data_IF_316361585563
#
_entry.id   IF_316361585563
#
_cell.length_a   1.000
_cell.length_b   1.000
_cell.length_c   1.000
_cell.angle_alpha   90.00
_cell.angle_beta   90.00
_cell.angle_gamma   90.00
#
_symmetry.space_group_name_H-M   'P 1'
#
loop_
_entity.id
_entity.type
_entity.pdbx_description
1 polymer ?
#
# COMPACT_ATOMS: atom_id res chain seq x y z
N UNK A 1 -7.51 31.33 38.05
CA UNK A 1 -7.09 31.08 36.89
C UNK A 1 -7.73 30.33 35.75
N UNK A 2 -7.55 30.94 34.69
CA UNK A 2 -8.77 30.20 33.26
C UNK A 2 -7.47 29.56 32.51
N UNK A 3 -7.83 28.39 32.15
CA UNK A 3 -6.98 27.98 31.25
C UNK A 3 -7.85 27.77 30.24
N UNK A 4 -7.73 28.58 28.83
CA UNK A 4 -7.92 29.11 27.61
C UNK A 4 -7.26 28.27 26.44
N UNK A 5 -7.81 27.30 25.48
CA UNK A 5 -7.23 26.74 24.70
C UNK A 5 -8.00 27.10 23.84
N UNK A 6 -6.89 28.39 23.46
CA UNK A 6 -7.75 28.62 21.55
C UNK A 6 -7.39 28.06 20.65
N UNK A 7 -7.63 26.75 20.31
CA UNK A 7 -7.34 26.24 19.22
C UNK A 7 -8.66 26.27 18.20
N UNK A 8 -8.21 26.81 16.70
CA UNK A 8 -9.34 27.29 16.08
C UNK A 8 -9.87 25.84 15.55
N UNK A 9 -11.28 25.53 15.92
CA UNK A 9 -11.47 24.86 15.28
C UNK A 9 -11.31 24.11 13.93
N UNK A 10 -10.89 23.28 13.03
CA UNK A 10 -10.66 23.53 11.61
C UNK A 10 -8.97 23.82 11.51
N UNK A 11 -8.43 23.15 12.00
CA UNK A 11 -6.55 22.98 11.97
C UNK A 11 -6.41 22.63 10.30
N UNK A 12 -5.59 23.46 9.66
CA UNK A 12 -5.21 23.08 8.19
C UNK A 12 -3.87 22.76 8.31
N UNK A 13 -3.16 22.45 7.27
CA UNK A 13 -2.19 22.57 7.39
C UNK A 13 -0.94 23.64 7.28
N UNK A 14 -0.47 24.11 8.20
CA UNK A 14 0.76 25.30 8.62
C UNK A 14 0.93 25.51 9.83
N UNK A 15 1.13 26.49 10.42
CA UNK A 15 1.49 26.90 11.28
C UNK A 15 0.54 27.30 12.40
N UNK A 16 0.57 26.98 13.42
CA UNK A 16 -1.04 27.18 14.19
C UNK A 16 -0.16 27.99 15.71
N UNK A 17 -1.03 28.67 16.01
CA UNK A 17 -0.72 29.40 17.81
C UNK A 17 -1.61 28.67 18.76
N UNK A 18 -1.29 28.14 19.68
CA UNK A 18 -1.35 27.61 20.53
C UNK A 18 -1.29 28.68 21.98
N UNK A 19 -2.08 29.49 22.67
CA UNK A 19 -1.84 30.93 23.46
C UNK A 19 -2.16 30.35 24.95
N UNK A 20 -1.10 30.10 25.80
CA UNK A 20 -2.01 29.87 27.31
C UNK A 20 -2.07 31.12 28.16
N UNK A 21 -3.04 31.62 28.56
CA UNK A 21 -2.72 32.96 29.13
C UNK A 21 -3.59 32.94 30.62
N UNK A 22 -2.54 33.59 31.43
CA UNK A 22 -2.61 33.67 32.61
C UNK A 22 -3.20 35.27 33.63
N UNK A 23 -4.78 35.07 33.77
CA UNK A 23 -5.50 36.62 33.85
C UNK A 23 -6.26 36.42 35.24
N UNK A 24 -6.12 37.60 35.89
CA UNK A 24 -7.33 37.97 36.41
C UNK A 24 -8.58 38.96 36.34
N UNK A 25 -9.35 38.58 36.00
CA UNK A 25 -10.36 39.54 35.50
C UNK A 25 -9.69 39.93 33.87
N UNK A 26 -9.63 41.24 33.62
CA UNK A 26 -8.84 41.85 32.70
C UNK A 26 -7.58 42.07 32.43
N UNK A 27 -6.94 41.88 33.76
CA UNK A 27 -5.50 41.58 33.76
C UNK A 27 -5.30 40.31 33.54
N UNK A 28 -3.57 40.91 32.59
CA UNK A 28 -2.98 39.42 31.97
C UNK A 28 -1.84 39.49 32.80
N UNK A 29 -1.35 38.40 33.45
CA UNK A 29 -0.06 38.56 34.40
C UNK A 29 0.65 37.70 32.97
N UNK A 30 0.52 36.76 32.86
CA UNK A 30 1.34 35.86 31.41
C UNK A 30 0.63 35.76 30.34
N UNK A 31 1.09 35.16 29.08
CA UNK A 31 1.12 34.83 28.25
C UNK A 31 2.23 33.85 27.66
N UNK A 32 2.23 32.88 26.98
CA UNK A 32 2.85 32.29 26.76
C UNK A 32 2.43 31.57 25.30
N UNK A 33 2.94 31.59 24.16
CA UNK A 33 2.81 31.58 22.56
C UNK A 33 3.40 30.27 22.14
N UNK A 34 3.00 29.04 22.04
CA UNK A 34 3.43 28.08 21.43
C UNK A 34 3.70 27.98 20.06
N UNK A 35 4.46 28.01 19.28
CA UNK A 35 4.16 27.37 17.63
C UNK A 35 3.90 26.42 17.62
N UNK A 36 2.60 25.58 16.85
CA UNK A 36 2.73 24.23 16.42
C UNK A 36 2.83 24.48 15.16
N UNK A 37 3.26 23.42 14.47
CA UNK A 37 3.31 22.84 13.14
C UNK A 37 2.17 21.78 12.50
N UNK A 38 0.76 22.02 12.15
CA UNK A 38 0.41 21.09 12.00
C UNK A 38 0.59 20.43 10.26
N UNK A 39 1.28 19.50 10.07
CA UNK A 39 1.72 18.73 8.97
C UNK A 39 0.59 18.01 8.31
N UNK A 40 0.61 17.14 6.97
CA UNK A 40 0.29 16.20 6.36
C UNK A 40 -0.24 15.37 7.17
N UNK A 41 -1.67 15.24 7.99
CA UNK A 41 -1.97 14.25 8.64
C UNK A 41 -2.58 12.93 7.92
N UNK A 42 -2.28 11.76 7.45
CA UNK A 42 -3.09 11.06 6.84
C UNK A 42 -2.09 9.78 7.07
N UNK A 43 -3.04 8.46 6.96
CA UNK A 43 -2.10 7.25 7.14
C UNK A 43 -2.74 6.00 6.08
N UNK A 44 -2.32 5.19 6.57
CA UNK A 44 -3.00 3.68 5.81
C UNK A 44 -2.72 2.33 6.67
N UNK A 45 -4.27 1.94 6.33
CA UNK A 45 -4.37 0.11 6.93
C UNK A 45 -4.89 -0.68 6.21
N UNK A 46 -5.03 -2.12 7.03
CA UNK A 46 -5.64 -2.95 5.86
C UNK A 46 -5.05 -3.65 4.68
N UNK A 47 -3.55 -3.42 4.49
CA UNK A 47 -2.59 -4.09 3.25
C UNK A 47 -2.99 -4.89 3.14
N UNK A 48 -3.77 -5.59 1.91
CA UNK A 48 -4.10 -6.69 1.26
C UNK A 48 -3.76 -6.70 0.08
N UNK A 49 -2.85 -8.16 -0.69
CA UNK A 49 -2.13 -8.53 -1.51
C UNK A 49 -2.30 -9.82 -1.38
N UNK A 50 -2.22 -10.21 -3.15
CA UNK A 50 -1.84 -11.85 -3.51
C UNK A 50 -0.25 -12.23 -3.37
N UNK A 51 -0.52 -13.34 -2.67
CA UNK A 51 0.94 -13.59 -2.45
C UNK A 51 1.39 -14.42 -3.56
N UNK A 52 0.40 -14.84 -4.42
CA UNK A 52 0.79 -15.53 -5.41
C UNK A 52 -0.29 -15.36 -6.42
N UNK A 53 0.42 -15.46 -7.79
CA UNK A 53 -0.31 -15.30 -8.86
C UNK A 53 0.47 -15.97 -10.21
N UNK A 54 -0.26 -16.05 -11.09
CA UNK A 54 -0.25 -16.89 -12.48
C UNK A 54 0.71 -16.01 -13.58
N UNK A 55 1.69 -16.90 -13.80
CA UNK A 55 2.63 -15.82 -14.97
C UNK A 55 1.95 -14.79 -15.88
N UNK A 56 1.94 -13.54 -15.83
CA UNK A 56 1.39 -13.08 -17.37
C UNK A 56 0.19 -12.13 -16.42
N UNK A 57 -0.21 -12.88 -15.55
CA UNK A 57 -1.56 -12.08 -14.76
C UNK A 57 -1.21 -11.05 -14.06
N UNK A 58 -2.03 -9.71 -13.31
CA UNK A 58 -1.84 -8.78 -12.84
C UNK A 58 -1.88 -9.37 -11.10
N UNK A 59 -1.11 -8.56 -10.57
CA UNK A 59 -1.23 -9.11 -8.65
C UNK A 59 -2.19 -7.73 -8.13
N UNK A 60 -3.03 -8.37 -7.25
CA UNK A 60 -4.13 -7.47 -6.81
C UNK A 60 -3.79 -6.89 -5.74
N UNK A 61 -3.96 -5.57 -5.00
CA UNK A 61 -3.06 -4.88 -3.88
C UNK A 61 -4.47 -4.30 -3.34
N UNK A 62 -4.67 -4.07 -2.21
CA UNK A 62 -6.00 -3.08 -1.90
C UNK A 62 -5.58 -2.68 -0.52
N UNK A 63 -6.01 -1.42 0.10
CA UNK A 63 -5.66 -0.46 1.57
C UNK A 63 -7.24 0.35 1.37
N UNK A 64 -6.61 0.26 3.10
CA UNK A 64 -7.85 1.56 3.20
C UNK A 64 -6.69 3.02 3.75
N UNK A 65 -7.24 4.08 2.77
CA UNK A 65 -6.01 5.31 3.26
C UNK A 65 -7.36 6.43 3.95
N UNK A 66 -6.71 7.04 4.47
CA UNK A 66 -6.94 7.77 6.13
C UNK A 66 -6.53 8.95 5.93
N UNK A 67 -7.82 10.28 5.98
CA UNK A 67 -7.60 11.36 6.52
C UNK A 67 -7.67 11.76 7.35
N UNK A 68 -6.92 12.03 8.45
CA UNK A 68 -6.84 12.74 9.69
C UNK A 68 -7.51 14.64 9.65
N UNK A 69 -7.45 15.26 8.67
CA UNK A 69 -7.64 16.54 8.34
C UNK A 69 -8.74 17.01 8.57
N UNK A 70 -9.55 18.09 9.03
CA UNK A 70 -10.98 17.93 9.35
C UNK A 70 -11.32 18.53 8.46
N UNK A 71 -10.59 20.00 8.01
CA UNK A 71 -11.18 20.12 7.14
C UNK A 71 -10.24 20.73 5.76
N UNK A 72 -9.28 19.87 5.17
CA UNK A 72 -8.41 19.98 4.72
C UNK A 72 -8.48 18.48 3.41
N UNK A 73 -8.62 18.62 2.35
CA UNK A 73 -8.53 17.59 1.23
C UNK A 73 -6.86 17.65 0.83
N UNK A 74 -6.73 16.31 0.72
CA UNK A 74 -5.40 16.09 0.27
C UNK A 74 -4.82 15.13 -0.37
N UNK A 75 -4.00 15.37 -1.51
CA UNK A 75 -3.57 14.75 -2.62
C UNK A 75 -2.35 13.87 -2.28
N UNK A 76 -2.20 12.72 -2.54
CA UNK A 76 -0.32 12.11 -2.83
C UNK A 76 -0.53 11.33 -3.51
N UNK A 77 0.48 10.48 -3.89
CA UNK A 77 1.23 9.58 -4.81
C UNK A 77 1.05 8.14 -4.05
N UNK A 78 0.13 7.15 -4.69
CA UNK A 78 0.67 5.32 -4.67
C UNK A 78 1.58 5.04 -5.59
N UNK A 79 2.64 4.51 -5.17
CA UNK A 79 3.29 4.12 -6.54
C UNK A 79 4.18 2.68 -5.29
N UNK A 80 3.91 1.80 -6.49
CA UNK A 80 4.37 0.44 -6.00
C UNK A 80 6.01 0.15 -7.12
N UNK A 81 6.92 -0.29 -6.68
CA UNK A 81 8.44 -0.52 -7.43
C UNK A 81 8.67 -2.12 -7.55
N UNK A 82 8.91 -2.52 -8.40
CA UNK A 82 9.56 -4.01 -8.33
C UNK A 82 11.24 -3.88 -8.55
N UNK A 83 11.84 -4.36 -7.44
CA UNK A 83 13.30 -3.99 -7.61
C UNK A 83 14.02 -2.57 -8.11
N UNK A 84 13.52 -1.88 -7.13
CA UNK A 84 13.60 -0.45 -7.59
C UNK A 84 13.12 0.44 -8.93
N UNK A 85 12.54 -0.64 -9.88
CA UNK A 85 11.71 -0.64 -11.08
C UNK A 85 10.15 0.38 -10.55
N UNK A 86 9.74 1.49 -11.15
CA UNK A 86 8.96 1.89 -11.28
C UNK A 86 7.97 0.92 -11.78
N UNK A 87 6.66 0.39 -11.43
CA UNK A 87 5.36 -0.17 -11.94
C UNK A 87 4.41 -0.11 -11.77
N UNK A 88 4.00 1.14 -11.29
CA UNK A 88 2.61 1.48 -11.29
C UNK A 88 2.89 3.04 -10.04
N UNK A 89 2.08 4.41 -10.23
CA UNK A 89 2.14 5.15 -9.75
C UNK A 89 0.50 5.61 -9.90
N UNK A 90 -0.41 5.96 -8.81
CA UNK A 90 -1.47 6.51 -8.95
C UNK A 90 -1.44 7.87 -7.94
N UNK A 91 -2.09 8.87 -8.55
CA UNK A 91 -2.31 10.04 -7.53
C UNK A 91 -4.00 9.71 -7.27
N UNK A 92 -4.15 9.87 -5.77
CA UNK A 92 -5.07 9.28 -4.96
C UNK A 92 -5.45 11.08 -4.41
N UNK A 93 -6.69 11.42 -4.57
CA UNK A 93 -7.55 12.20 -3.65
C UNK A 93 -7.88 11.70 -2.15
N UNK A 94 -8.08 12.12 -1.05
CA UNK A 94 -8.82 11.98 0.33
C UNK A 94 -9.32 13.70 0.34
N UNK A 95 -10.99 13.39 0.55
CA UNK A 95 -11.87 14.50 1.07
C UNK A 95 -11.43 14.28 3.22
N UNK A 96 -11.80 15.73 3.23
CA UNK A 96 -11.91 15.61 4.84
C UNK A 96 -12.29 14.30 5.54
N UNK A 97 -11.42 13.99 6.72
CA UNK A 97 -12.34 13.07 7.36
C UNK A 97 -12.25 11.77 6.84
N UNK A 98 -11.97 11.54 5.31
CA UNK A 98 -12.26 10.28 4.98
C UNK A 98 -11.74 9.24 5.11
N UNK A 99 -12.07 8.06 4.99
CA UNK A 99 -11.61 6.77 5.24
C UNK A 99 -12.04 6.11 3.64
N UNK A 100 -11.07 5.71 2.73
CA UNK A 100 -11.35 5.59 1.47
C UNK A 100 -10.86 4.39 0.73
N UNK A 101 -11.51 3.24 0.86
CA UNK A 101 -10.60 2.06 -0.15
C UNK A 101 -10.16 2.32 -1.16
N UNK A 102 -8.70 1.79 -1.73
CA UNK A 102 -8.83 2.16 -3.18
C UNK A 102 -7.72 0.54 -3.28
N UNK A 103 -7.50 0.50 -4.50
CA UNK A 103 -6.98 -1.11 -5.37
C UNK A 103 -6.51 -0.88 -6.60
N UNK A 104 -5.65 -1.71 -6.48
CA UNK A 104 -4.29 -1.68 -8.12
C UNK A 104 -4.03 -2.82 -8.12
N UNK A 105 -4.01 -2.69 -9.63
CA UNK A 105 -3.87 -4.44 -10.43
C UNK A 105 -2.38 -3.91 -10.71
N UNK A 106 -1.14 -4.38 -10.35
CA UNK A 106 0.30 -4.49 -10.46
C UNK A 106 0.60 -5.80 -11.42
N UNK A 107 0.92 -4.95 -12.67
CA UNK A 107 1.47 -5.90 -14.25
C UNK A 107 2.86 -6.07 -13.91
N UNK A 108 3.19 -7.35 -12.97
CA UNK A 108 4.40 -7.89 -13.07
C UNK A 108 4.72 -8.58 -14.37
N UNK A 109 6.00 -7.89 -14.72
CA UNK A 109 6.46 -8.41 -16.29
C UNK A 109 7.08 -9.79 -16.44
N UNK A 110 6.99 -10.38 -15.60
CA UNK A 110 8.07 -11.79 -15.41
C UNK A 110 7.52 -12.77 -15.62
N UNK A 111 8.03 -13.83 -16.09
CA UNK A 111 7.13 -14.71 -16.59
C UNK A 111 7.86 -16.36 -15.72
N UNK A 112 8.86 -15.99 -15.32
CA UNK A 112 9.93 -17.37 -14.57
C UNK A 112 9.20 -17.95 -12.92
N UNK A 113 9.12 -18.57 -12.73
CA UNK A 113 8.65 -18.63 -11.50
C UNK A 113 9.79 -18.77 -10.07
N UNK A 114 9.41 -17.43 -9.82
CA UNK A 114 10.22 -16.65 -8.25
C UNK A 114 9.25 -15.36 -7.58
N UNK A 115 9.81 -15.26 -6.54
CA UNK A 115 9.33 -14.27 -5.33
C UNK A 115 9.88 -12.55 -5.99
N UNK A 116 8.97 -12.08 -6.16
CA UNK A 116 9.18 -10.55 -6.70
C UNK A 116 9.08 -10.14 -5.30
N UNK A 117 9.67 -9.03 -5.18
CA UNK A 117 9.98 -8.11 -3.81
C UNK A 117 9.38 -7.00 -4.53
N UNK A 118 8.46 -6.32 -3.90
CA UNK A 118 7.20 -5.10 -4.07
C UNK A 118 7.67 -4.43 -3.17
N UNK A 119 7.54 -2.73 -3.58
CA UNK A 119 7.96 -1.78 -2.84
C UNK A 119 6.78 -0.93 -2.89
N UNK A 120 5.84 -0.70 -1.77
CA UNK A 120 4.72 0.25 -1.87
C UNK A 120 5.59 1.69 -1.15
N UNK A 121 5.38 2.68 -1.89
CA UNK A 121 5.30 4.15 -1.71
C UNK A 121 4.23 4.77 -1.52
N UNK A 122 3.77 5.57 -0.29
CA UNK A 122 2.88 6.74 -0.42
C UNK A 122 4.00 7.96 -0.19
N UNK A 123 3.67 9.01 -0.91
CA UNK A 123 4.16 9.92 -1.11
C UNK A 123 3.38 11.33 -1.50
N UNK A 124 3.79 12.37 -1.45
CA UNK A 124 3.26 13.96 -1.15
C UNK A 124 4.71 15.13 -2.26
N UNK A 125 4.56 15.14 -3.05
CA UNK A 125 5.72 15.93 -3.55
C UNK A 125 6.91 15.37 -4.10
N UNK A 126 7.71 15.79 -3.22
CA UNK A 126 9.50 14.82 -3.44
C UNK A 126 9.38 13.86 -1.88
N UNK A 127 8.52 14.11 -0.76
CA UNK A 127 8.93 13.75 0.47
C UNK A 127 7.73 12.04 0.69
N UNK A 128 8.44 11.31 0.69
CA UNK A 128 8.03 9.88 0.97
C UNK A 128 7.35 9.56 2.31
N UNK A 129 6.49 9.48 2.67
CA UNK A 129 5.64 9.16 3.92
C UNK A 129 5.79 7.81 4.53
N UNK A 130 5.54 7.21 3.85
CA UNK A 130 5.20 5.36 4.06
C UNK A 130 5.79 4.82 3.05
N UNK A 131 6.62 3.75 3.54
CA UNK A 131 7.56 2.73 2.46
C UNK A 131 6.88 1.15 2.83
N UNK A 132 6.05 0.27 2.50
CA UNK A 132 6.30 -1.40 2.88
C UNK A 132 6.67 -1.82 1.16
N UNK A 133 7.40 -3.24 2.53
CA UNK A 133 8.05 -4.05 1.18
C UNK A 133 7.15 -5.36 1.69
N UNK A 134 6.80 -6.17 0.50
CA UNK A 134 5.95 -7.54 0.54
C UNK A 134 6.44 -8.04 -0.83
N UNK A 135 6.05 -8.94 -0.95
CA UNK A 135 6.26 -10.40 -1.79
C UNK A 135 5.12 -10.85 -2.48
N UNK A 136 5.24 -11.07 -3.63
CA UNK A 136 4.58 -11.84 -4.61
C UNK A 136 5.01 -12.87 -5.45
N UNK A 137 4.98 -14.41 -5.46
CA UNK A 137 4.97 -15.01 -5.87
C UNK A 137 4.36 -15.58 -6.97
N UNK A 138 5.64 -15.31 -8.64
CA UNK A 138 5.19 -16.01 -9.86
C UNK A 138 5.14 -16.88 -10.22
N UNK A 139 4.31 -17.76 -10.12
CA UNK A 139 4.10 -19.59 -11.17
C UNK A 139 3.87 -19.36 -12.24
N UNK A 140 4.21 -20.42 -12.34
CA UNK A 140 3.82 -21.06 -13.96
C UNK A 140 2.37 -21.42 -14.06
N UNK A 141 1.55 -20.91 -15.20
CA UNK A 141 0.52 -21.36 -15.42
C UNK A 141 0.18 -23.13 -15.74
N UNK A 142 1.37 -23.46 -15.93
CA UNK A 142 1.51 -25.19 -16.40
C UNK A 142 2.61 -25.69 -15.67
N UNK A 143 2.24 -26.71 -14.57
CA UNK A 143 3.60 -27.60 -14.14
C UNK A 143 3.11 -28.98 -14.09
N UNK A 144 4.38 -29.45 -14.34
CA UNK A 144 4.58 -30.69 -14.58
C UNK A 144 4.86 -31.29 -13.26
N UNK A 145 3.95 -32.07 -12.87
CA UNK A 145 4.28 -32.85 -11.90
C UNK A 145 4.24 -34.23 -11.71
N UNK A 146 4.59 -35.08 -12.92
CA UNK A 146 5.09 -36.29 -12.96
C UNK A 146 4.87 -36.91 -13.92
N UNK A 147 6.17 -37.51 -14.72
CA UNK A 147 6.68 -37.87 -16.00
C UNK A 147 7.12 -39.83 -15.31
N UNK A 148 5.93 -40.57 -15.87
CA UNK A 148 6.40 -41.94 -16.01
C UNK A 148 5.80 -42.95 -16.40
N UNK A 149 6.85 -43.67 -16.24
CA UNK A 149 6.25 -45.43 -17.35
C UNK A 149 5.30 -46.36 -16.19
N UNK A 150 4.10 -46.92 -16.67
CA UNK A 150 3.85 -47.76 -15.32
C UNK A 150 4.44 -48.98 -15.13
N UNK A 151 4.83 -49.48 -15.82
CA UNK A 151 6.30 -50.43 -15.94
C UNK A 151 6.88 -50.68 -16.40
N UNK A 152 8.10 -51.66 -16.36
CA UNK A 152 9.46 -51.67 -17.00
C UNK A 152 9.35 -51.93 -18.22
N UNK A 153 9.76 -51.17 -19.33
CA UNK A 153 10.08 -51.87 -20.53
C UNK A 153 11.22 -52.11 -21.38
N UNK A 154 10.94 -52.99 -22.00
CA UNK A 154 11.89 -53.75 -22.72
C UNK A 154 12.74 -52.60 -23.96
N UNK A 155 13.75 -52.81 -24.48
CA UNK A 155 14.30 -52.35 -25.62
C UNK A 155 13.55 -52.34 -27.21
N UNK A 156 12.69 -51.89 -27.73
CA UNK A 156 12.21 -52.15 -28.45
C UNK A 156 10.69 -52.18 -28.45
N UNK A 157 10.33 -52.19 -27.42
CA UNK A 157 8.50 -52.57 -27.38
C UNK A 157 7.76 -51.25 -27.09
N UNK A 158 6.59 -51.21 -27.80
CA UNK A 158 5.35 -50.34 -27.42
C UNK A 158 5.76 -49.91 -26.16
N UNK A 159 4.83 -48.62 -24.99
CA UNK A 159 5.36 -48.24 -23.97
C UNK A 159 3.85 -46.93 -23.69
N UNK A 160 3.18 -47.12 -22.54
CA UNK A 160 2.23 -46.54 -22.24
C UNK A 160 3.09 -45.23 -21.39
N UNK A 161 3.41 -43.98 -21.98
CA UNK A 161 3.71 -43.02 -21.44
C UNK A 161 3.10 -42.03 -20.45
N UNK A 162 2.65 -41.91 -19.15
CA UNK A 162 2.24 -41.03 -18.42
C UNK A 162 2.44 -39.53 -18.12
N UNK A 163 2.05 -38.83 -18.22
CA UNK A 163 2.99 -37.28 -18.14
C UNK A 163 1.25 -36.63 -17.23
N UNK A 164 2.06 -36.06 -16.20
CA UNK A 164 0.69 -35.29 -15.45
C UNK A 164 0.46 -33.92 -15.01
N UNK A 165 -0.11 -33.18 -15.77
CA UNK A 165 0.39 -31.60 -15.92
C UNK A 165 -1.16 -30.98 -14.70
N UNK A 166 -0.37 -30.21 -13.75
CA UNK A 166 -1.32 -29.39 -13.22
C UNK A 166 -1.32 -27.88 -13.99
N UNK A 167 -2.78 -27.71 -13.94
CA UNK A 167 -3.09 -25.89 -14.65
C UNK A 167 -3.40 -25.57 -12.67
N UNK A 168 -2.44 -24.24 -12.90
CA UNK A 168 -2.28 -23.42 -11.95
C UNK A 168 -3.22 -22.32 -11.77
N UNK A 169 -3.82 -22.11 -13.24
CA UNK A 169 -4.65 -21.15 -13.34
C UNK A 169 -5.90 -21.55 -12.50
N UNK A 170 -7.17 -20.43 -11.28
CA UNK A 170 -8.08 -20.85 -10.89
C UNK A 170 -9.19 -20.68 -12.02
N UNK A 171 -9.78 -21.55 -12.07
CA UNK A 171 -11.29 -21.46 -12.91
C UNK A 171 -12.59 -20.33 -12.91
N UNK A 172 -12.04 -19.10 -13.49
CA UNK A 172 -13.08 -18.36 -13.04
C UNK A 172 -14.98 -18.27 -13.51
#
# INVERSE_FOLDING_TARGET
VSFNLATTLGATIGNHTLSINFKNGTITYLEIIIIIEIGNSFDYTNLIYERFIVSGESAFVSMNLINFLPDNTQTFNVSFFEDDSLILKEETLLIEKEIKNVYYNLNLTDTETHLVNITMEISKGSTVFYTKQFYVEIIQKFEILSVFFPEIISQGAAAQFIMMIQNNQEQS
#
